data_IF_743840621941
#
_entry.id   IF_743840621941
#
_cell.length_a   1.000
_cell.length_b   1.000
_cell.length_c   1.000
_cell.angle_alpha   90.00
_cell.angle_beta   90.00
_cell.angle_gamma   90.00
#
_symmetry.space_group_name_H-M   'P 1'
#
loop_
_entity.id
_entity.type
_entity.pdbx_description
1 polymer ?
#
# COMPACT_ATOMS: atom_id res chain seq x y z
N UNK A 1 16.55 6.95 -13.62
CA UNK A 1 16.60 6.19 -14.20
C UNK A 1 15.14 5.17 -13.94
N UNK A 2 14.28 5.13 -15.08
CA UNK A 2 13.05 4.64 -14.58
C UNK A 2 13.29 3.16 -15.16
N UNK A 3 13.13 1.92 -14.62
CA UNK A 3 13.22 0.62 -15.34
C UNK A 3 12.05 0.82 -15.90
N UNK A 4 12.04 0.55 -17.14
CA UNK A 4 10.98 0.11 -18.14
C UNK A 4 10.77 -1.24 -17.64
N UNK A 5 9.42 -1.29 -17.12
CA UNK A 5 8.94 -2.41 -16.55
C UNK A 5 8.21 -3.05 -17.61
N UNK A 6 8.40 -3.98 -18.72
CA UNK A 6 7.87 -4.01 -19.64
C UNK A 6 6.56 -5.11 -18.97
N UNK A 7 5.36 -4.92 -19.62
CA UNK A 7 4.33 -5.45 -18.99
C UNK A 7 4.41 -7.23 -19.33
N UNK A 8 5.10 -7.61 -20.17
CA UNK A 8 5.52 -8.60 -21.72
C UNK A 8 6.42 -9.67 -20.49
N UNK A 9 7.33 -9.36 -19.14
CA UNK A 9 7.88 -10.03 -18.40
C UNK A 9 7.61 -10.54 -17.32
N UNK A 10 5.85 -10.19 -17.14
CA UNK A 10 6.00 -10.46 -16.17
C UNK A 10 4.50 -11.12 -16.28
N UNK A 11 3.74 -10.83 -17.25
CA UNK A 11 2.46 -11.82 -17.73
C UNK A 11 3.09 -13.11 -17.75
N UNK A 12 3.83 -13.50 -19.05
CA UNK A 12 5.00 -14.54 -18.73
C UNK A 12 5.09 -15.57 -18.07
N UNK A 13 6.04 -15.08 -17.10
CA UNK A 13 6.37 -15.99 -15.75
C UNK A 13 5.34 -16.15 -14.93
N UNK A 14 4.32 -15.99 -15.06
CA UNK A 14 3.11 -15.93 -14.25
C UNK A 14 1.90 -16.56 -14.62
N UNK A 15 2.21 -17.57 -16.12
CA UNK A 15 1.17 -18.39 -16.73
C UNK A 15 1.25 -19.75 -15.77
N UNK A 16 0.29 -20.09 -15.46
CA UNK A 16 0.66 -21.56 -14.91
C UNK A 16 -0.21 -22.32 -16.33
N UNK A 17 0.65 -23.18 -16.89
CA UNK A 17 0.23 -24.47 -17.74
C UNK A 17 -0.45 -25.27 -17.94
N UNK A 18 -1.92 -25.87 -17.62
CA UNK A 18 -2.12 -27.34 -17.52
C UNK A 18 -3.01 -27.75 -18.67
N UNK A 19 -2.11 -28.16 -19.25
CA UNK A 19 -2.58 -28.96 -20.68
C UNK A 19 -3.07 -27.56 -21.39
N UNK A 20 -3.50 -27.57 -22.44
CA UNK A 20 -3.54 -26.68 -23.30
C UNK A 20 -4.46 -25.00 -23.33
N UNK A 21 -4.57 -25.46 -21.56
CA UNK A 21 -5.43 -23.93 -20.88
C UNK A 21 -4.12 -23.38 -20.12
N UNK A 22 -3.92 -21.88 -20.64
CA UNK A 22 -2.66 -20.83 -19.92
C UNK A 22 -3.91 -20.17 -18.51
N UNK A 23 -3.52 -20.00 -17.36
CA UNK A 23 -3.71 -19.55 -16.55
C UNK A 23 -3.18 -18.73 -15.84
N UNK A 24 -3.15 -17.01 -15.48
CA UNK A 24 -2.34 -16.08 -14.54
C UNK A 24 -2.61 -16.44 -13.39
N UNK A 25 -1.61 -16.64 -12.20
CA UNK A 25 -1.65 -17.04 -11.25
C UNK A 25 -1.88 -14.89 -10.66
N UNK A 26 -2.67 -14.51 -10.20
CA UNK A 26 -3.51 -13.65 -10.28
C UNK A 26 -2.49 -13.15 -8.77
N UNK A 27 -2.12 -13.90 -7.23
CA UNK A 27 -1.58 -13.35 -6.52
C UNK A 27 0.22 -13.62 -6.19
N UNK A 28 0.34 -14.45 -7.48
CA UNK A 28 2.24 -13.62 -7.60
C UNK A 28 2.25 -12.38 -8.42
N UNK A 29 1.15 -11.91 -9.35
CA UNK A 29 1.30 -11.05 -10.17
C UNK A 29 1.08 -9.76 -9.44
N UNK A 30 -0.31 -9.80 -7.83
CA UNK A 30 -0.27 -8.26 -7.28
C UNK A 30 1.04 -8.58 -6.15
N UNK A 31 1.88 -9.35 -6.34
CA UNK A 31 3.44 -9.46 -5.61
C UNK A 31 4.63 -8.44 -5.95
N UNK A 32 4.26 -8.41 -7.61
CA UNK A 32 5.52 -8.06 -7.87
C UNK A 32 4.99 -6.68 -9.09
N UNK A 33 3.49 -6.39 -8.96
CA UNK A 33 3.04 -5.41 -9.51
C UNK A 33 2.67 -4.33 -8.55
N UNK A 34 3.05 -2.96 -8.42
CA UNK A 34 2.31 -2.22 -7.69
C UNK A 34 1.41 -1.53 -8.78
N UNK A 35 -0.04 -1.58 -8.70
CA UNK A 35 -1.06 -1.48 -9.57
C UNK A 35 -1.25 0.36 -8.93
N UNK A 36 -0.85 0.93 -7.64
CA UNK A 36 -1.21 2.38 -7.59
C UNK A 36 -0.24 2.86 -8.29
N UNK A 37 1.25 2.62 -8.57
CA UNK A 37 2.08 3.00 -9.01
C UNK A 37 1.91 3.24 -11.32
N UNK A 38 0.92 1.79 -11.59
CA UNK A 38 0.74 1.96 -12.52
C UNK A 38 -0.18 2.73 -13.07
N UNK A 39 -1.43 2.86 -12.00
CA UNK A 39 -2.35 3.74 -12.41
C UNK A 39 -1.77 5.54 -12.25
N UNK A 40 -0.72 5.28 -11.39
CA UNK A 40 -0.54 7.09 -11.80
C UNK A 40 0.45 7.11 -13.04
N UNK A 41 1.21 6.28 -13.27
CA UNK A 41 1.92 6.66 -14.20
C UNK A 41 1.75 6.30 -15.98
N UNK A 42 1.12 5.69 -16.01
CA UNK A 42 0.23 4.91 -17.31
C UNK A 42 -1.10 5.16 -17.28
N UNK A 43 -1.64 4.14 -16.31
CA UNK A 43 -3.16 4.34 -16.11
C UNK A 43 -4.28 5.40 -16.51
N UNK A 44 -3.57 6.70 -15.90
CA UNK A 44 -4.31 7.88 -15.94
C UNK A 44 -4.20 8.54 -17.11
N UNK A 45 -3.40 8.44 -18.15
CA UNK A 45 -3.09 8.63 -19.59
C UNK A 45 -4.33 8.26 -20.54
N UNK A 46 -4.88 6.84 -20.35
CA UNK A 46 -5.58 6.27 -20.61
C UNK A 46 -7.18 6.18 -19.91
N UNK A 47 -7.16 6.37 -18.63
CA UNK A 47 -8.68 5.97 -17.78
C UNK A 47 -8.48 7.12 -16.56
N UNK A 48 -8.28 8.75 -17.02
CA UNK A 48 -8.13 9.27 -15.79
C UNK A 48 -9.38 9.17 -14.80
N UNK A 49 -10.47 8.86 -14.71
CA UNK A 49 -11.51 9.08 -14.03
C UNK A 49 -11.25 7.89 -12.88
N UNK A 50 -11.19 6.81 -13.50
CA UNK A 50 -10.68 4.99 -13.22
C UNK A 50 -9.36 4.93 -12.58
N UNK A 51 -8.45 5.75 -12.66
CA UNK A 51 -7.07 5.89 -12.61
C UNK A 51 -7.45 6.54 -10.59
N UNK A 52 -8.12 7.49 -11.02
CA UNK A 52 -8.39 8.35 -9.10
C UNK A 52 -9.18 7.42 -8.30
N UNK A 53 -9.82 7.08 -9.40
CA UNK A 53 -11.52 6.11 -8.21
C UNK A 53 -10.58 4.32 -7.89
N UNK A 54 -9.21 3.94 -8.44
CA UNK A 54 -8.75 3.21 -8.15
C UNK A 54 -7.77 3.21 -7.16
N UNK A 55 -7.21 4.42 -7.12
CA UNK A 55 -5.75 5.17 -6.35
C UNK A 55 -6.55 5.58 -4.91
N UNK A 56 -8.01 5.62 -4.88
CA UNK A 56 -8.69 5.83 -3.87
C UNK A 56 -9.24 4.45 -2.94
N UNK A 57 -9.56 3.79 -3.45
CA UNK A 57 -10.26 2.56 -3.37
C UNK A 57 -8.66 1.70 -2.84
N UNK A 58 -8.12 1.25 -3.57
CA UNK A 58 -6.62 0.33 -3.33
C UNK A 58 -5.91 0.96 -2.54
N UNK A 59 -5.62 2.31 -2.09
CA UNK A 59 -4.95 3.07 -1.41
C UNK A 59 -5.54 2.64 0.30
N UNK A 60 -6.62 2.23 0.33
CA UNK A 60 -7.26 1.71 1.80
C UNK A 60 -7.03 0.62 2.15
N UNK A 61 -6.14 0.58 3.35
CA UNK A 61 -5.43 -0.49 3.55
C UNK A 61 -6.85 -1.66 4.32
N UNK A 62 -6.48 -2.90 3.49
CA UNK A 62 -7.85 -3.64 3.91
C UNK A 62 -8.19 -3.95 5.14
N UNK A 63 -6.93 -3.94 6.27
CA UNK A 63 -6.91 -3.63 7.53
C UNK A 63 -6.22 -2.96 8.34
N UNK A 64 -6.91 -2.05 9.97
CA UNK A 64 -6.42 -1.78 10.59
C UNK A 64 -5.60 -2.15 11.45
N UNK A 65 -5.02 -3.34 11.17
CA UNK A 65 -3.78 -3.55 12.07
C UNK A 65 -2.13 -2.98 11.69
N UNK A 66 -1.69 -1.84 10.79
CA UNK A 66 -1.24 -0.96 11.00
C UNK A 66 -1.34 -0.40 11.86
N UNK A 67 -2.24 0.51 11.63
CA UNK A 67 -2.86 1.11 12.52
C UNK A 67 -2.61 0.78 14.42
N UNK A 68 -3.24 -0.13 14.69
CA UNK A 68 -2.95 -0.80 16.23
C UNK A 68 -1.75 -1.36 16.51
N UNK A 69 -1.17 -1.55 15.79
CA UNK A 69 0.40 -1.51 15.96
C UNK A 69 1.34 -0.37 15.97
N UNK A 70 0.90 0.75 15.33
CA UNK A 70 1.53 2.09 15.80
C UNK A 70 1.09 2.25 16.87
N UNK A 71 -0.53 2.60 17.18
CA UNK A 71 -0.99 2.80 18.36
C UNK A 71 -0.34 2.04 19.68
N UNK A 72 0.03 1.07 19.44
CA UNK A 72 0.57 -0.02 20.72
C UNK A 72 1.63 0.90 21.29
N UNK A 73 2.29 0.60 19.69
CA UNK A 73 4.09 1.36 20.19
C UNK A 73 3.86 2.99 20.47
N UNK A 74 3.15 3.76 20.03
CA UNK A 74 2.71 5.09 20.21
C UNK A 74 2.38 5.32 22.33
N UNK A 75 1.39 4.04 22.13
CA UNK A 75 1.28 3.83 23.43
C UNK A 75 2.39 3.62 24.77
N UNK A 76 3.39 3.23 24.42
CA UNK A 76 4.46 2.68 25.36
C UNK A 76 5.07 3.87 25.46
N UNK A 77 5.07 5.02 24.69
CA UNK A 77 5.48 6.36 24.91
C UNK A 77 4.56 7.28 25.53
N UNK A 78 3.38 7.09 25.13
CA UNK A 78 2.13 7.66 25.69
C UNK A 78 1.78 7.55 26.79
N UNK A 79 2.01 6.87 27.95
CA UNK A 79 1.26 6.12 28.87
C UNK A 79 1.52 7.33 29.86
N UNK A 80 -0.05 7.86 30.06
CA UNK A 80 0.16 8.90 31.31
C UNK A 80 0.64 8.64 32.78
N UNK A 81 1.07 7.59 33.04
CA UNK A 81 1.69 7.31 34.36
C UNK A 81 3.40 7.41 34.08
N UNK A 82 3.95 7.63 32.93
CA UNK A 82 5.33 8.05 32.46
C UNK A 82 5.14 9.47 32.03
N UNK A 83 4.90 9.94 31.41
CA UNK A 83 5.04 11.40 30.86
C UNK A 83 3.88 12.73 31.05
N UNK A 84 2.45 12.05 31.75
CA UNK A 84 1.77 13.21 31.86
C UNK A 84 1.20 14.39 31.24
N UNK A 85 1.04 13.55 29.44
CA UNK A 85 0.58 14.61 28.75
C UNK A 85 -0.66 14.55 28.36
N UNK A 86 -1.07 16.11 27.65
CA UNK A 86 -2.15 16.24 27.62
C UNK A 86 -2.54 15.40 26.15
N UNK A 87 -4.66 15.23 26.24
CA UNK A 87 -4.30 14.67 25.28
C UNK A 87 -3.99 15.39 23.50
N UNK A 88 -4.21 16.67 23.82
CA UNK A 88 -4.12 17.59 22.27
C UNK A 88 -2.89 17.40 22.11
N UNK A 89 -1.86 17.19 23.46
CA UNK A 89 0.18 17.32 22.92
C UNK A 89 0.00 15.68 22.43
N UNK A 90 -0.89 14.52 23.04
CA UNK A 90 -0.51 13.05 22.78
C UNK A 90 -1.07 13.03 20.94
N UNK A 91 -1.79 13.52 20.65
CA UNK A 91 -1.93 13.44 18.80
C UNK A 91 -1.22 13.67 18.19
N UNK A 92 -0.60 15.40 18.46
CA UNK A 92 0.58 15.84 17.91
C UNK A 92 2.41 14.96 17.99
N UNK A 93 2.38 14.38 19.12
CA UNK A 93 3.45 13.93 18.86
C UNK A 93 3.43 12.29 18.22
N UNK A 94 2.48 11.72 18.30
CA UNK A 94 1.47 10.07 17.41
C UNK A 94 1.76 10.76 15.87
N UNK A 95 1.30 12.16 15.35
CA UNK A 95 1.59 12.56 14.20
C UNK A 95 3.39 12.84 13.85
N UNK A 96 3.87 12.90 14.84
CA UNK A 96 5.19 13.54 14.87
C UNK A 96 6.09 11.90 14.55
N UNK A 97 5.89 11.16 15.26
CA UNK A 97 6.12 9.69 15.05
C UNK A 97 5.87 9.03 14.14
N UNK A 98 5.17 9.64 13.39
CA UNK A 98 4.94 8.76 12.29
C UNK A 98 5.69 9.34 11.35
N UNK A 99 5.38 10.59 11.12
CA UNK A 99 6.43 11.17 9.86
C UNK A 99 7.77 11.05 10.38
N UNK A 100 8.33 11.09 11.07
CA UNK A 100 10.18 11.08 11.50
C UNK A 100 9.80 9.05 10.55
N UNK A 101 9.52 8.32 10.07
CA UNK A 101 9.62 7.19 9.74
C UNK A 101 9.72 7.28 8.09
#
# INVERSE_FOLDING_TARGET
MALEVSWETYTTANVIKNGNQEHYDAWKLYKHIDVLKWYRDDGASSFPSIAVLARVYLAKPMSNAYQERFFSTAGRVLTIKRTRLDSSRAGKLQLLMHASK
#
